data_IF_957844548036
#
_entry.id   IF_957844548036
#
_cell.length_a   1.000
_cell.length_b   1.000
_cell.length_c   1.000
_cell.angle_alpha   90.00
_cell.angle_beta   90.00
_cell.angle_gamma   90.00
#
_symmetry.space_group_name_H-M   'P 1'
#
loop_
_entity.id
_entity.type
_entity.pdbx_description
1 polymer ?
#
# COMPACT_ATOMS: atom_id res chain seq x y z
N UNK A 1 19.11 4.60 11.48
CA UNK A 1 18.69 3.44 11.10
C UNK A 1 19.13 2.21 11.57
N UNK A 2 18.38 1.00 11.68
CA UNK A 2 18.81 -0.13 12.34
C UNK A 2 19.76 -0.94 11.16
N UNK A 3 20.76 -1.20 10.98
CA UNK A 3 21.26 -2.24 10.38
C UNK A 3 20.71 -3.14 10.18
N UNK A 4 20.53 -3.95 11.54
CA UNK A 4 20.21 -5.54 10.98
C UNK A 4 18.23 -5.58 10.61
N UNK A 5 17.38 -4.66 11.26
CA UNK A 5 16.40 -4.62 10.79
C UNK A 5 16.34 -4.87 9.03
N UNK A 6 17.27 -3.22 8.28
CA UNK A 6 17.21 -3.02 7.00
C UNK A 6 17.62 -4.12 6.44
N UNK A 7 19.17 -5.03 7.16
CA UNK A 7 19.19 -6.10 5.95
C UNK A 7 18.37 -7.06 5.84
N UNK A 8 17.83 -7.40 7.27
CA UNK A 8 16.39 -8.10 7.02
C UNK A 8 15.37 -8.40 6.35
N UNK A 9 14.96 -6.92 6.18
CA UNK A 9 13.84 -6.45 5.27
C UNK A 9 14.21 -6.11 3.31
N UNK A 10 15.52 -6.11 3.25
CA UNK A 10 16.05 -5.99 1.98
C UNK A 10 16.07 -7.34 1.60
N UNK A 11 16.39 -8.28 2.25
CA UNK A 11 16.25 -9.72 2.05
C UNK A 11 15.47 -10.48 1.81
N UNK A 12 14.43 -9.99 2.80
CA UNK A 12 12.90 -10.84 2.77
C UNK A 12 12.25 -11.05 1.43
N UNK A 13 12.68 -12.21 0.71
CA UNK A 13 11.63 -12.57 -0.46
C UNK A 13 10.36 -13.21 -0.21
N UNK A 14 10.15 -13.38 1.01
CA UNK A 14 9.19 -13.94 1.60
C UNK A 14 7.70 -13.55 0.57
N UNK A 15 7.65 -12.48 0.63
CA UNK A 15 6.22 -11.88 -0.15
C UNK A 15 5.99 -11.30 -1.11
N UNK A 16 7.66 -11.71 -1.91
CA UNK A 16 8.13 -10.55 -3.07
C UNK A 16 7.61 -11.68 -4.39
N UNK A 17 6.69 -11.20 -5.30
CA UNK A 17 6.43 -11.99 -6.62
C UNK A 17 5.05 -11.06 -7.38
N UNK A 18 4.39 -11.71 -8.35
CA UNK A 18 3.34 -10.86 -8.85
C UNK A 18 2.12 -11.01 -7.96
N UNK A 19 1.51 -9.92 -8.41
CA UNK A 19 0.17 -10.30 -7.52
C UNK A 19 -1.44 -11.59 -7.98
N UNK A 20 -1.81 -12.16 -6.87
CA UNK A 20 -2.27 -12.98 -7.18
C UNK A 20 -3.64 -12.26 -8.16
N UNK A 21 -4.54 -12.85 -8.54
CA UNK A 21 -5.96 -12.34 -9.36
C UNK A 21 -6.72 -11.56 -8.94
N UNK A 22 -6.70 -12.25 -7.50
CA UNK A 22 -7.70 -11.24 -6.49
C UNK A 22 -7.24 -10.43 -5.84
N UNK A 23 -6.52 -9.77 -6.05
CA UNK A 23 -5.34 -8.89 -5.14
C UNK A 23 -6.08 -7.04 -5.56
N UNK A 24 -5.82 -6.61 -4.51
CA UNK A 24 -6.11 -5.38 -5.27
C UNK A 24 -4.57 -4.66 -5.20
N UNK A 25 -3.94 -3.94 -6.03
CA UNK A 25 -2.88 -3.66 -6.21
C UNK A 25 -3.01 -2.02 -6.18
N UNK A 26 -1.59 -1.64 -5.40
CA UNK A 26 -1.17 0.00 -5.32
C UNK A 26 0.24 0.18 -5.84
N UNK A 27 0.62 1.14 -6.26
CA UNK A 27 1.57 1.71 -6.91
C UNK A 27 2.43 2.98 -6.49
N UNK A 28 3.56 3.39 -6.20
CA UNK A 28 3.21 4.76 -6.02
C UNK A 28 5.44 4.57 -6.64
N UNK A 29 5.67 5.63 -7.18
CA UNK A 29 7.20 5.85 -8.03
C UNK A 29 7.02 5.98 -9.92
N UNK A 30 8.16 5.41 -10.25
CA UNK A 30 8.06 4.87 -11.45
C UNK A 30 9.58 5.71 -11.89
N UNK A 31 9.07 5.35 -13.12
CA UNK A 31 10.26 5.47 -14.55
C UNK A 31 10.95 7.41 -14.03
N UNK A 32 10.16 8.40 -13.74
CA UNK A 32 10.42 9.77 -13.46
C UNK A 32 11.40 9.72 -11.85
N UNK A 33 11.10 8.96 -10.80
CA UNK A 33 11.99 9.20 -9.99
C UNK A 33 12.65 7.71 -9.34
N UNK A 34 13.04 6.91 -10.53
CA UNK A 34 13.88 6.13 -10.42
C UNK A 34 13.55 4.46 -9.54
N UNK A 35 12.51 4.96 -8.55
CA UNK A 35 12.15 3.99 -7.64
C UNK A 35 10.84 3.64 -7.78
N UNK A 36 10.42 2.52 -7.42
CA UNK A 36 9.12 2.26 -7.53
C UNK A 36 8.68 1.06 -6.25
N UNK A 37 7.50 1.24 -6.03
CA UNK A 37 6.98 0.39 -5.19
C UNK A 37 5.67 -0.21 -5.24
N UNK A 38 5.21 -1.47 -5.22
CA UNK A 38 4.15 -2.17 -5.27
C UNK A 38 3.80 -2.64 -4.32
N UNK A 39 2.80 -2.83 -3.99
CA UNK A 39 1.90 -3.79 -3.31
C UNK A 39 0.57 -4.50 -3.46
N UNK A 40 0.88 -5.67 -3.39
CA UNK A 40 -0.92 -6.42 -4.03
C UNK A 40 -1.60 -7.19 -2.28
N UNK A 41 -2.70 -6.97 -2.56
CA UNK A 41 -3.11 -7.35 -0.65
C UNK A 41 -4.29 -7.94 -1.39
N UNK A 42 -4.73 -9.04 -0.72
CA UNK A 42 -6.36 -9.79 -0.25
C UNK A 42 -6.63 -9.55 0.93
N UNK A 43 -8.13 -8.87 0.67
CA UNK A 43 -8.87 -8.93 2.01
C UNK A 43 -9.99 -9.78 2.15
N UNK A 44 -10.02 -10.77 3.41
CA UNK A 44 -10.95 -11.44 3.64
C UNK A 44 -11.70 -10.96 5.10
N UNK A 45 -13.17 -10.65 5.25
CA UNK A 45 -13.27 -10.25 6.74
C UNK A 45 -13.18 -9.43 7.22
N UNK A 46 -12.42 -8.33 6.41
CA UNK A 46 -11.84 -6.90 6.77
C UNK A 46 -10.60 -7.14 7.02
N UNK A 47 -10.11 -8.30 7.18
CA UNK A 47 -8.48 -8.34 7.50
C UNK A 47 -7.87 -8.68 6.07
N UNK A 48 -6.25 -8.40 5.80
CA UNK A 48 -5.22 -8.29 4.93
C UNK A 48 -5.16 -10.05 5.36
N UNK A 49 -5.96 -10.76 4.13
CA UNK A 49 -5.70 -11.72 4.26
C UNK A 49 -4.11 -12.62 3.90
N UNK A 50 -3.54 -12.13 2.46
CA UNK A 50 -2.35 -12.32 1.83
C UNK A 50 -1.84 -10.48 1.45
N UNK A 51 -0.47 -11.08 1.57
CA UNK A 51 0.09 -9.63 0.66
C UNK A 51 1.38 -9.98 0.01
N UNK A 52 1.49 -9.56 -1.21
CA UNK A 52 2.98 -10.03 -2.02
C UNK A 52 3.48 -7.99 -2.30
N UNK A 53 4.37 -8.09 -3.03
CA UNK A 53 5.05 -7.20 -3.32
C UNK A 53 5.82 -7.14 -4.42
N UNK A 54 6.21 -6.11 -4.85
CA UNK A 54 7.16 -5.97 -6.05
C UNK A 54 7.95 -4.73 -5.88
N UNK A 55 9.16 -4.22 -6.05
CA UNK A 55 9.78 -2.43 -6.01
C UNK A 55 10.81 -3.10 -6.98
N UNK A 56 11.34 -1.74 -7.53
CA UNK A 56 12.15 -1.20 -8.64
C UNK A 56 12.59 -0.02 -7.73
N UNK A 57 14.51 -0.22 -8.09
CA UNK A 57 15.42 1.37 -7.47
C UNK A 57 15.71 0.84 -6.23
N UNK A 58 16.08 1.86 -5.43
CA UNK A 58 17.36 2.01 -4.31
C UNK A 58 16.63 0.67 -3.08
N UNK A 59 17.32 -0.10 -2.52
CA UNK A 59 17.30 -1.05 -1.31
C UNK A 59 16.65 -0.72 -0.11
N UNK A 60 16.56 0.79 -0.34
CA UNK A 60 15.29 1.29 0.87
C UNK A 60 14.11 1.14 0.26
N UNK A 61 13.84 1.62 -0.61
CA UNK A 61 12.56 1.41 -1.15
C UNK A 61 11.90 -0.46 -1.10
N UNK A 62 12.65 -0.97 -1.19
CA UNK A 62 12.57 -2.31 -1.12
C UNK A 62 12.44 -2.82 0.61
N UNK A 63 13.22 -2.51 0.74
CA UNK A 63 13.26 -2.78 2.60
C UNK A 63 11.90 -2.79 3.31
N UNK A 64 11.64 -1.41 2.90
CA UNK A 64 10.43 -0.20 3.44
C UNK A 64 9.20 -1.20 3.16
N UNK A 65 9.27 -1.37 2.13
CA UNK A 65 7.70 -2.31 1.33
C UNK A 65 7.96 -3.30 1.93
N UNK A 66 9.20 -4.15 2.67
CA UNK A 66 9.00 -5.55 2.32
C UNK A 66 8.54 -5.44 4.21
N UNK A 67 9.33 -4.38 4.72
CA UNK A 67 8.75 -3.92 6.29
C UNK A 67 7.20 -4.23 6.48
N UNK A 68 6.63 -3.05 5.84
CA UNK A 68 5.18 -2.30 5.89
C UNK A 68 4.49 -3.81 5.29
N UNK A 69 4.80 -4.81 4.38
CA UNK A 69 4.11 -6.04 4.17
C UNK A 69 3.66 -7.26 4.83
N UNK A 70 5.06 -7.58 5.80
CA UNK A 70 5.06 -8.38 7.01
C UNK A 70 3.78 -7.88 7.91
N UNK A 71 4.09 -6.37 8.18
CA UNK A 71 3.72 -5.95 9.17
C UNK A 71 1.83 -5.99 9.18
N UNK A 72 1.52 -5.74 7.82
CA UNK A 72 -0.26 -5.84 7.83
C UNK A 72 -0.91 -7.07 7.34
N UNK A 73 0.44 -7.32 7.10
CA UNK A 73 -0.63 -8.91 6.66
C UNK A 73 -0.92 -9.75 7.85
N UNK A 74 -2.25 -10.02 7.91
CA UNK A 74 -3.23 -11.02 9.43
C UNK A 74 -4.04 -9.39 9.86
N UNK A 75 -3.59 -8.29 9.37
CA UNK A 75 -4.12 -6.56 10.62
C UNK A 75 -5.57 -6.71 9.56
N UNK A 76 -6.31 -5.71 10.30
CA UNK A 76 -7.71 -5.27 9.96
C UNK A 76 -7.19 -4.15 9.05
N UNK A 77 -7.95 -3.86 7.67
CA UNK A 77 -8.12 -3.22 7.03
C UNK A 77 -7.67 -1.53 7.66
N UNK A 78 -8.67 -1.45 8.51
CA UNK A 78 -8.03 -0.39 9.33
C UNK A 78 -6.79 0.24 9.90
N UNK A 79 -6.74 -0.87 10.49
CA UNK A 79 -4.94 -0.74 11.63
C UNK A 79 -4.10 -0.43 9.93
N UNK A 80 -4.12 -1.60 8.76
CA UNK A 80 -3.19 -0.77 7.98
C UNK A 80 -3.33 0.31 6.79
N UNK A 81 -4.72 1.15 7.24
CA UNK A 81 -4.65 2.22 6.64
C UNK A 81 -4.21 3.66 7.64
N UNK A 82 -4.01 3.01 8.77
CA UNK A 82 -3.69 3.92 10.29
C UNK A 82 -2.04 4.22 9.61
N UNK A 83 -1.26 3.59 8.99
CA UNK A 83 0.43 3.40 9.17
C UNK A 83 0.34 5.01 8.43
N UNK A 84 1.42 5.49 8.61
CA UNK A 84 2.06 6.34 8.23
C UNK A 84 3.54 6.68 7.68
N UNK A 85 3.75 7.33 6.71
CA UNK A 85 5.43 7.49 6.21
C UNK A 85 6.76 7.24 7.88
N UNK A 86 6.03 7.88 8.90
CA UNK A 86 6.76 8.01 9.94
C UNK A 86 7.08 6.47 10.64
N UNK A 87 5.35 5.63 9.97
CA UNK A 87 5.34 4.46 10.95
C UNK A 87 6.34 3.70 10.16
N UNK A 88 6.33 3.64 8.84
CA UNK A 88 6.91 2.73 7.80
C UNK A 88 9.00 2.82 7.94
N UNK A 89 9.00 4.38 8.21
CA UNK A 89 10.34 4.68 8.55
C UNK A 89 10.64 3.95 10.49
N UNK A 90 10.05 4.11 11.27
CA UNK A 90 10.52 3.25 12.08
C UNK A 90 10.47 1.90 12.31
N UNK A 91 9.88 1.06 11.43
CA UNK A 91 10.15 -0.07 11.42
C UNK A 91 11.69 -0.50 10.66
N UNK A 92 11.85 0.31 9.91
CA UNK A 92 13.21 0.14 9.76
C UNK A 92 14.20 0.59 10.79
N UNK A 93 14.19 1.25 11.97
CA UNK A 93 14.94 1.63 13.26
C UNK A 93 15.14 3.24 12.96
N UNK A 94 14.80 3.73 11.80
CA UNK A 94 14.68 5.26 11.00
C UNK A 94 14.96 5.19 9.85
N UNK A 95 14.80 6.33 9.69
CA UNK A 95 15.76 6.79 7.53
C UNK A 95 16.75 7.38 7.80
N UNK A 96 17.70 7.74 6.99
CA UNK A 96 18.06 9.04 7.02
C UNK A 96 17.48 9.72 5.81
N UNK A 97 17.40 11.35 6.12
CA UNK A 97 16.72 11.91 5.62
C UNK A 97 16.50 11.87 3.75
N UNK A 98 17.68 11.73 3.42
CA UNK A 98 17.71 11.55 1.85
C UNK A 98 17.23 10.09 1.40
N UNK A 99 17.15 9.55 2.65
CA UNK A 99 16.33 7.95 2.16
C UNK A 99 14.69 7.79 2.56
N UNK A 100 14.08 8.75 3.16
CA UNK A 100 12.84 9.40 3.40
C UNK A 100 11.66 8.96 2.03
N UNK A 101 12.15 9.24 1.11
CA UNK A 101 10.91 9.18 -0.24
C UNK A 101 10.42 7.38 0.06
N UNK A 102 11.81 6.73 0.72
CA UNK A 102 11.35 5.18 -0.11
C UNK A 102 10.03 4.92 1.05
N UNK A 103 10.24 5.23 2.10
CA UNK A 103 8.87 5.63 3.14
C UNK A 103 7.89 5.57 2.74
N UNK A 104 7.93 7.15 1.87
CA UNK A 104 6.93 7.76 1.49
C UNK A 104 6.21 6.31 0.40
N UNK A 105 7.56 6.46 -0.82
CA UNK A 105 6.76 5.20 -1.68
C UNK A 105 5.98 4.33 -1.03
N UNK A 106 6.35 3.49 -0.10
CA UNK A 106 6.10 2.11 0.52
C UNK A 106 4.35 2.43 0.89
N UNK A 107 4.48 4.03 1.76
CA UNK A 107 3.27 3.66 2.10
C UNK A 107 2.05 4.18 1.57
N UNK A 108 2.68 5.34 0.33
CA UNK A 108 1.54 5.52 -0.83
C UNK A 108 1.36 4.34 -1.46
N UNK A 109 2.10 3.04 -2.15
CA UNK A 109 1.67 1.92 -2.46
C UNK A 109 0.78 1.40 -1.58
N UNK A 110 0.73 1.55 -0.29
CA UNK A 110 0.19 0.78 0.55
C UNK A 110 -1.21 0.83 0.34
N UNK A 111 -1.37 2.78 0.98
CA UNK A 111 -2.39 3.25 0.64
C UNK A 111 -3.56 3.63 -0.30
N UNK A 112 -2.94 3.06 -1.52
CA UNK A 112 -3.69 3.23 -2.77
C UNK A 112 -3.91 1.63 -3.14
N UNK A 113 -3.57 0.93 -2.56
CA UNK A 113 -3.97 -0.75 -2.45
C UNK A 113 -5.23 -0.76 -1.24
N UNK A 114 -4.76 -0.15 -0.72
CA UNK A 114 -6.44 -0.25 0.55
C UNK A 114 -7.64 0.49 -0.06
N UNK A 115 -7.23 1.37 -0.80
CA UNK A 115 -8.14 2.63 -1.42
C UNK A 115 -9.03 1.32 -2.67
N UNK A 116 -8.12 0.75 -3.58
CA UNK A 116 -9.07 -0.23 -4.40
C UNK A 116 -9.52 -0.89 -3.63
N UNK A 117 -9.09 -1.66 -2.30
CA UNK A 117 -9.89 -3.03 -1.84
C UNK A 117 -11.24 -2.00 -1.41
N UNK A 118 -10.96 -0.86 -0.71
CA UNK A 118 -12.49 -0.06 -0.08
C UNK A 118 -13.31 0.03 -1.36
N UNK A 119 -13.12 1.02 -2.29
CA UNK A 119 -13.74 1.01 -3.63
C UNK A 119 -14.49 -0.32 -4.19
N UNK A 120 -13.59 -1.44 -4.24
CA UNK A 120 -14.16 -2.64 -4.68
C UNK A 120 -15.67 -3.09 -3.78
N UNK A 121 -15.42 -2.92 -2.17
CA UNK A 121 -16.11 -3.06 -1.26
C UNK A 121 -17.03 -2.32 -0.93
N UNK A 122 -17.39 -1.17 -1.37
CA UNK A 122 -18.40 -0.28 -1.46
C UNK A 122 -19.94 -1.03 -2.15
N UNK A 123 -20.91 -0.89 -1.53
CA UNK A 123 -22.29 -0.97 -2.48
C UNK A 123 -22.07 -0.42 -3.77
N UNK A 124 -22.10 -1.16 -4.82
CA UNK A 124 -22.67 -0.84 -6.33
C UNK A 124 -24.48 -0.32 -5.99
N UNK A 125 -24.34 0.68 -5.42
CA UNK A 125 -25.87 1.29 -5.53
C UNK A 125 -26.10 1.44 -6.88
N UNK A 126 -27.27 0.81 -7.55
CA UNK A 126 -27.79 1.66 -9.22
C UNK A 126 -28.24 3.12 -9.23
N UNK A 127 -28.86 3.40 -7.64
CA UNK A 127 -29.14 4.91 -8.32
C UNK A 127 -27.77 5.98 -6.97
N UNK A 128 -27.08 5.54 -6.91
CA UNK A 128 -26.03 6.31 -6.28
C UNK A 128 -24.44 5.97 -6.70
N UNK A 129 -24.54 4.78 -7.14
CA UNK A 129 -23.48 4.25 -8.59
C UNK A 129 -22.94 5.41 -9.66
N UNK A 130 -23.80 6.41 -10.05
CA UNK A 130 -23.48 7.35 -10.43
C UNK A 130 -22.72 8.33 -9.59
N UNK A 131 -22.18 8.03 -9.00
CA UNK A 131 -22.63 8.56 -8.58
C UNK A 131 -21.57 8.71 -9.05
N UNK A 132 -21.64 8.59 -8.30
CA UNK A 132 -20.67 9.41 -8.24
C UNK A 132 -20.24 9.54 -8.57
N UNK A 133 -20.53 9.61 -8.49
CA UNK A 133 -19.83 10.26 -8.48
C UNK A 133 -19.84 10.53 -9.25
N UNK A 134 -20.24 11.00 -8.73
CA UNK A 134 -20.42 11.36 -8.74
C UNK A 134 -20.12 11.65 -8.45
N UNK A 135 -21.30 10.91 -8.44
CA UNK A 135 -21.41 12.07 -8.30
C UNK A 135 -21.62 11.80 -8.09
N UNK A 136 -21.95 11.95 -8.03
CA UNK A 136 -22.06 12.52 -7.92
C UNK A 136 -22.61 12.79 -7.99
N UNK A 137 -22.92 12.94 -7.43
CA UNK A 137 -22.91 12.96 -7.16
C UNK A 137 -23.18 13.58 -7.39
N UNK A 138 -23.64 13.30 -6.88
CA UNK A 138 -23.45 13.46 -7.40
C UNK A 138 -23.77 14.14 -7.08
N UNK A 139 -24.13 14.10 -6.60
CA UNK A 139 -24.06 15.05 -7.23
C UNK A 139 -24.47 15.13 -7.62
N UNK A 140 -24.97 15.14 -7.07
CA UNK A 140 -24.77 15.29 -7.29
C UNK A 140 -25.11 15.55 -7.64
N UNK A 141 -26.06 15.49 -7.25
CA UNK A 141 -26.16 15.83 -7.63
C UNK A 141 -25.93 15.75 -8.00
N UNK A 142 -26.66 15.42 -7.57
CA UNK A 142 -26.69 16.19 -7.50
C UNK A 142 -26.16 16.02 -7.94
N UNK A 143 -27.12 15.71 -7.55
CA UNK A 143 -26.35 15.98 -7.84
C UNK A 143 -25.99 16.03 -8.62
N UNK A 144 -25.92 16.26 -7.86
CA UNK A 144 -25.58 16.28 -8.09
C UNK A 144 -25.81 16.55 -8.17
#
# INVERSE_FOLDING_TARGET
MDRELFDHFLRDDTRRGPAPDDAFTGAAGGAACGDLSRLSLTVDGGRIASITFDTEGCGATRAATAALAETIEGTTVLEAASLSIDDAEDLLGGLQPAKRHAAQLATDALHRALSAAAASSLPLDPATAGVGPDSPTLIASEGG
#
